data_IF_672264803175
#
_entry.id   IF_672264803175
#
_cell.length_a   1.000
_cell.length_b   1.000
_cell.length_c   1.000
_cell.angle_alpha   90.00
_cell.angle_beta   90.00
_cell.angle_gamma   90.00
#
_symmetry.space_group_name_H-M   'P 1'
#
loop_
_entity.id
_entity.type
_entity.pdbx_description
1 polymer ?
#
# COMPACT_ATOMS: atom_id res chain seq x y z
N UNK A 1 4.40 22.77 -0.73
CA UNK A 1 3.78 22.77 1.32
C UNK A 1 2.46 21.99 1.00
N UNK A 2 2.47 20.55 1.68
CA UNK A 2 1.09 20.40 2.28
C UNK A 2 0.27 20.92 3.36
N UNK A 3 -0.22 21.64 3.67
CA UNK A 3 -1.18 22.14 4.90
C UNK A 3 -1.51 20.78 5.83
N UNK A 4 -1.13 19.77 5.22
CA UNK A 4 -1.40 18.65 6.39
C UNK A 4 -2.76 18.13 6.77
N UNK A 5 -3.09 17.46 8.02
CA UNK A 5 -4.68 17.82 8.41
C UNK A 5 -4.26 18.48 9.96
N UNK A 6 -5.24 18.92 10.26
CA UNK A 6 -6.09 19.85 11.17
C UNK A 6 -6.11 18.66 12.36
N UNK A 7 -4.90 19.31 13.56
CA UNK A 7 -4.59 18.57 14.95
C UNK A 7 -5.23 19.15 15.90
N UNK A 8 -5.56 20.82 16.03
CA UNK A 8 -5.62 21.84 17.41
C UNK A 8 -5.05 22.93 16.82
N UNK A 9 -5.40 24.00 18.04
CA UNK A 9 -5.47 25.17 18.34
C UNK A 9 -4.37 25.56 19.19
N UNK A 10 -3.77 26.35 18.80
CA UNK A 10 -2.67 27.51 19.43
C UNK A 10 -3.78 28.15 21.28
N UNK A 11 -3.11 27.42 22.65
CA UNK A 11 -3.34 28.41 23.57
C UNK A 11 -2.47 29.38 24.01
N UNK A 12 -1.91 28.87 23.92
CA UNK A 12 -0.55 30.29 24.56
C UNK A 12 0.71 30.38 23.69
N UNK A 13 1.29 31.44 23.54
CA UNK A 13 2.42 31.85 22.66
C UNK A 13 3.39 31.99 24.26
N UNK A 14 4.32 31.32 24.09
CA UNK A 14 5.45 32.22 24.95
C UNK A 14 7.08 32.66 24.21
N UNK A 15 8.05 32.79 24.57
CA UNK A 15 9.19 33.71 23.90
C UNK A 15 9.71 32.54 23.83
N UNK A 16 9.43 31.36 23.62
CA UNK A 16 10.96 30.07 22.80
C UNK A 16 9.67 28.81 22.90
N UNK A 17 8.63 29.12 23.21
CA UNK A 17 7.52 27.64 23.05
C UNK A 17 6.06 28.23 22.61
N UNK A 18 5.27 27.17 22.38
CA UNK A 18 4.25 27.64 21.77
C UNK A 18 3.08 26.37 22.38
N UNK A 19 1.90 26.48 23.39
CA UNK A 19 0.85 25.43 23.75
C UNK A 19 0.07 25.18 22.93
N UNK A 20 -0.22 23.72 22.49
CA UNK A 20 -1.29 23.27 21.57
C UNK A 20 -2.77 22.90 22.37
N UNK A 21 -3.83 23.22 21.97
CA UNK A 21 -4.66 22.00 22.57
C UNK A 21 -4.93 21.06 21.45
N UNK A 22 -4.68 19.82 21.65
CA UNK A 22 -5.34 18.61 20.20
C UNK A 22 -6.88 18.54 20.00
N UNK A 23 -7.43 18.55 19.26
CA UNK A 23 -8.95 18.38 18.68
C UNK A 23 -9.31 16.62 19.61
N UNK A 24 -8.24 15.64 19.13
CA UNK A 24 -8.07 14.33 19.67
C UNK A 24 -7.20 14.35 20.57
N UNK A 25 -7.93 13.89 21.56
CA UNK A 25 -6.65 14.33 22.95
C UNK A 25 -5.94 12.36 23.44
N UNK A 26 -6.21 11.76 22.20
CA UNK A 26 -5.26 10.51 22.07
C UNK A 26 -4.17 11.08 21.15
N UNK A 27 -4.32 11.61 20.58
CA UNK A 27 -3.46 12.12 19.46
C UNK A 27 -2.16 12.05 20.25
N UNK A 28 -0.99 12.24 19.87
CA UNK A 28 0.59 12.52 20.46
C UNK A 28 1.64 13.41 19.37
N UNK A 29 1.61 13.98 19.96
CA UNK A 29 3.23 15.15 19.02
C UNK A 29 4.34 14.27 19.38
N UNK A 30 5.46 14.08 18.33
CA UNK A 30 6.75 13.73 18.86
C UNK A 30 8.19 14.91 18.18
N UNK A 31 9.08 14.68 19.16
CA UNK A 31 10.22 15.36 18.36
C UNK A 31 10.54 15.28 17.15
N UNK A 32 10.63 16.13 16.37
CA UNK A 32 10.39 16.36 14.86
C UNK A 32 9.61 16.15 13.93
N UNK A 33 8.39 16.24 14.43
CA UNK A 33 7.05 16.59 14.08
C UNK A 33 6.97 17.79 12.69
N UNK A 34 6.61 17.87 11.85
CA UNK A 34 6.09 18.75 10.93
C UNK A 34 5.00 19.31 10.98
N UNK A 35 4.73 20.76 11.69
CA UNK A 35 3.71 21.43 12.07
C UNK A 35 3.48 22.49 11.09
N UNK A 36 2.60 22.86 10.62
CA UNK A 36 1.92 23.93 9.85
C UNK A 36 0.90 25.26 10.19
N UNK A 37 0.79 25.85 10.03
CA UNK A 37 -0.66 26.96 10.00
C UNK A 37 -0.55 27.71 8.82
N UNK A 38 -1.75 28.71 8.85
CA UNK A 38 -1.85 29.48 8.29
C UNK A 38 -1.50 30.84 8.93
N UNK A 39 -1.09 31.95 8.14
CA UNK A 39 -0.90 33.70 8.78
C UNK A 39 -2.40 33.99 8.23
N UNK A 40 -2.05 35.64 8.56
CA UNK A 40 -3.36 36.29 8.01
C UNK A 40 -3.70 36.17 7.14
N UNK A 41 -2.67 36.49 6.16
CA UNK A 41 -2.78 36.76 4.73
C UNK A 41 -2.98 35.37 4.09
N UNK A 42 -3.31 33.96 4.61
CA UNK A 42 -3.44 32.81 4.36
C UNK A 42 -2.60 31.92 3.63
N UNK A 43 -1.21 32.59 3.92
CA UNK A 43 0.45 32.00 3.56
C UNK A 43 0.61 30.54 4.92
N UNK A 44 0.73 29.49 4.00
CA UNK A 44 1.25 28.39 4.59
C UNK A 44 2.70 28.65 5.62
N UNK A 45 2.76 28.85 7.01
CA UNK A 45 3.87 28.75 7.41
C UNK A 45 4.37 27.41 8.24
N UNK A 46 5.68 26.89 8.66
CA UNK A 46 5.79 25.82 8.73
C UNK A 46 6.39 26.27 10.27
N UNK A 47 6.12 25.05 11.15
CA UNK A 47 6.50 25.30 12.55
C UNK A 47 7.07 23.67 13.06
N UNK A 48 8.63 23.82 12.88
CA UNK A 48 9.13 22.43 12.97
C UNK A 48 9.29 22.18 14.30
N UNK A 49 9.12 20.82 15.13
CA UNK A 49 8.74 20.66 16.46
C UNK A 49 10.30 20.35 16.68
N UNK A 50 11.05 20.91 17.79
CA UNK A 50 11.95 20.51 18.18
C UNK A 50 12.45 19.30 19.28
N UNK A 51 11.36 19.99 20.58
CA UNK A 51 11.03 19.63 21.78
C UNK A 51 9.17 19.63 21.24
N UNK A 52 8.93 18.46 21.82
CA UNK A 52 7.13 18.08 22.46
C UNK A 52 7.40 17.65 23.69
N UNK A 53 6.02 18.51 24.63
CA UNK A 53 6.05 17.91 25.93
C UNK A 53 4.43 18.26 26.38
N UNK A 54 4.28 16.81 26.54
CA UNK A 54 2.85 16.63 27.44
C UNK A 54 2.59 18.24 28.47
N UNK A 55 2.00 18.84 28.55
CA UNK A 55 1.34 19.41 29.86
C UNK A 55 -0.08 18.74 30.51
N UNK A 56 -0.96 18.39 29.36
CA UNK A 56 -1.56 17.14 29.91
C UNK A 56 -2.55 16.71 29.40
N UNK A 57 -2.42 15.18 29.52
CA UNK A 57 -2.87 14.54 28.35
C UNK A 57 -4.25 14.30 28.48
N UNK A 58 -5.05 14.52 29.86
CA UNK A 58 -6.81 14.38 29.74
C UNK A 58 -7.33 15.73 29.16
N UNK A 59 -6.45 16.83 28.68
CA UNK A 59 -7.36 17.92 28.05
C UNK A 59 -6.02 17.63 26.31
N UNK A 60 -5.56 17.39 26.31
CA UNK A 60 -4.38 16.86 24.62
C UNK A 60 -3.90 18.04 24.77
N UNK A 61 -3.31 18.52 26.10
CA UNK A 61 -2.30 20.07 26.09
C UNK A 61 -1.02 19.84 26.30
N UNK A 62 -0.16 20.17 24.76
CA UNK A 62 1.26 19.96 24.60
C UNK A 62 1.73 21.09 24.53
N UNK A 63 2.89 21.24 25.30
CA UNK A 63 3.95 22.26 25.16
C UNK A 63 5.42 22.09 23.68
N UNK A 64 4.91 23.00 22.67
CA UNK A 64 5.91 22.95 21.45
C UNK A 64 7.07 23.77 21.76
N UNK A 65 8.00 23.26 21.71
CA UNK A 65 9.60 24.01 21.44
C UNK A 65 10.26 24.05 19.81
N UNK A 66 9.65 25.39 18.64
CA UNK A 66 10.02 25.15 17.57
C UNK A 66 11.68 25.28 17.72
N UNK A 67 11.91 24.71 16.50
CA UNK A 67 13.23 24.61 16.23
C UNK A 67 13.82 25.92 15.83
N UNK A 68 12.99 26.84 15.17
CA UNK A 68 13.03 28.25 14.63
C UNK A 68 12.10 29.22 16.02
N UNK A 69 12.83 30.45 16.03
CA UNK A 69 12.55 31.21 17.44
C UNK A 69 11.06 31.75 16.88
N UNK A 70 10.39 32.17 17.98
CA UNK A 70 8.44 32.16 17.96
C UNK A 70 8.59 33.07 17.97
N UNK A 71 9.52 34.23 17.50
CA UNK A 71 9.43 35.57 17.35
C UNK A 71 9.85 36.06 15.98
N UNK A 72 10.22 34.68 14.92
CA UNK A 72 10.04 34.46 13.22
C UNK A 72 9.07 33.84 12.74
N UNK A 73 7.89 33.43 13.67
CA UNK A 73 6.97 32.70 13.28
C UNK A 73 5.62 33.48 12.99
N UNK A 74 5.82 34.44 12.23
CA UNK A 74 4.68 35.10 11.76
C UNK A 74 2.97 34.87 12.07
N UNK A 75 2.76 35.91 12.46
CA UNK A 75 1.24 36.18 12.83
C UNK A 75 0.59 34.38 14.26
N UNK A 76 1.67 33.93 14.32
CA UNK A 76 1.68 32.92 15.64
C UNK A 76 0.75 33.64 16.81
N UNK A 77 -0.72 33.03 17.56
CA UNK A 77 -0.80 33.65 18.13
C UNK A 77 -1.88 32.45 18.57
N UNK A 78 -2.55 32.92 20.04
CA UNK A 78 -3.57 32.12 20.69
C UNK A 78 -4.72 32.17 19.45
N UNK A 79 -5.39 30.84 19.29
CA UNK A 79 -6.31 30.62 18.43
C UNK A 79 -6.15 30.50 16.86
N UNK A 80 -4.67 30.23 16.99
CA UNK A 80 -4.68 30.13 15.25
C UNK A 80 -4.38 28.34 15.42
N UNK A 81 -5.14 28.03 14.21
CA UNK A 81 -5.33 26.56 13.96
C UNK A 81 -4.30 25.67 13.37
N UNK A 82 -3.42 25.17 13.99
CA UNK A 82 -2.26 24.09 13.86
C UNK A 82 -2.34 22.91 13.11
N UNK A 83 -1.73 22.52 11.71
CA UNK A 83 -2.17 21.25 11.27
C UNK A 83 -0.59 20.31 11.40
N UNK A 84 -0.64 18.98 11.23
CA UNK A 84 0.61 18.05 10.98
C UNK A 84 0.62 18.06 9.70
N UNK A 85 1.71 18.11 9.11
CA UNK A 85 2.03 17.58 7.85
C UNK A 85 3.21 16.67 7.79
N UNK A 86 3.77 16.71 8.92
CA UNK A 86 4.77 15.35 9.26
C UNK A 86 4.68 14.35 10.85
N UNK A 87 4.56 13.10 10.47
CA UNK A 87 4.36 12.74 12.15
C UNK A 87 5.26 11.87 11.93
N UNK A 88 6.59 12.35 12.19
CA UNK A 88 7.85 11.17 12.98
C UNK A 88 7.92 9.73 13.07
N UNK A 89 7.43 9.63 14.21
CA UNK A 89 6.90 8.54 14.91
C UNK A 89 6.01 7.86 13.50
N UNK A 90 5.13 7.98 13.09
CA UNK A 90 4.48 7.28 12.28
C UNK A 90 5.16 6.79 10.96
N UNK A 91 6.00 7.82 10.68
CA UNK A 91 7.39 7.35 9.65
C UNK A 91 8.19 6.09 9.95
N UNK A 92 8.57 6.55 11.35
CA UNK A 92 9.59 5.52 12.02
C UNK A 92 9.20 4.22 12.16
N UNK A 93 7.69 4.21 12.59
CA UNK A 93 7.00 2.66 12.52
C UNK A 93 6.83 1.88 11.04
N UNK A 94 6.73 3.31 10.31
CA UNK A 94 6.39 2.33 8.49
C UNK A 94 8.21 1.56 7.92
N UNK A 95 8.82 2.23 8.45
CA UNK A 95 9.90 2.28 8.19
C UNK A 95 10.73 0.87 8.65
N UNK A 96 9.76 0.49 9.99
CA UNK A 96 10.22 -1.14 10.66
C UNK A 96 9.65 -1.92 9.67
N UNK A 97 10.20 -3.24 10.21
CA UNK A 97 9.68 -4.26 9.38
C UNK A 97 8.61 -4.48 10.01
N UNK A 98 7.35 -4.30 9.23
CA UNK A 98 5.91 -4.44 9.73
C UNK A 98 5.44 -6.07 9.92
N UNK A 99 5.99 -7.44 9.73
CA UNK A 99 5.48 -8.02 9.36
C UNK A 99 6.84 -9.40 9.42
N UNK A 100 7.15 -10.59 10.01
CA UNK A 100 7.73 -11.49 9.81
C UNK A 100 7.11 -13.08 9.72
N UNK A 101 6.96 -13.46 8.48
CA UNK A 101 6.06 -14.50 8.60
C UNK A 101 6.84 -15.56 8.31
N UNK A 102 6.94 -17.07 9.13
CA UNK A 102 7.45 -18.10 9.05
C UNK A 102 6.84 -19.17 9.17
N UNK A 103 7.21 -20.16 8.47
CA UNK A 103 6.22 -21.62 8.94
C UNK A 103 6.77 -22.51 10.16
N UNK A 104 6.37 -22.85 10.93
CA UNK A 104 6.71 -23.07 12.21
C UNK A 104 6.81 -24.91 11.72
N UNK A 105 8.44 -24.94 12.05
CA UNK A 105 8.95 -26.40 12.03
C UNK A 105 9.47 -27.53 13.67
N UNK A 106 9.13 -28.27 13.51
CA UNK A 106 9.80 -29.19 14.88
C UNK A 106 10.94 -30.06 14.36
N UNK A 107 12.00 -30.29 14.95
CA UNK A 107 13.09 -30.72 14.90
C UNK A 107 13.18 -31.70 15.00
N UNK A 108 14.19 -32.98 15.15
CA UNK A 108 14.29 -34.01 15.58
C UNK A 108 15.76 -34.38 14.87
N UNK A 109 16.48 -34.20 15.99
CA UNK A 109 18.14 -35.23 15.58
C UNK A 109 18.25 -36.29 15.95
N UNK A 110 18.41 -37.61 15.29
CA UNK A 110 18.15 -38.69 16.17
C UNK A 110 19.55 -39.45 15.81
N UNK A 111 20.28 -40.43 16.37
CA UNK A 111 21.40 -41.21 16.26
C UNK A 111 20.82 -42.52 15.70
N UNK A 112 21.43 -43.12 14.59
CA UNK A 112 21.66 -44.06 13.95
C UNK A 112 22.55 -44.66 13.49
N UNK A 113 22.58 -46.47 13.93
CA UNK A 113 23.49 -47.01 12.94
C UNK A 113 24.85 -46.47 12.38
N UNK A 114 25.19 -45.63 11.32
CA UNK A 114 25.23 -45.21 10.53
C UNK A 114 25.95 -43.82 10.79
N UNK A 115 25.15 -43.18 11.31
CA UNK A 115 25.78 -41.37 11.80
C UNK A 115 24.29 -41.07 12.87
N UNK A 116 24.01 -40.03 12.20
CA UNK A 116 23.09 -39.08 12.79
C UNK A 116 21.93 -38.46 11.33
N UNK A 117 20.79 -38.41 11.89
CA UNK A 117 19.44 -38.37 10.85
C UNK A 117 19.15 -36.96 11.66
N UNK A 118 18.60 -35.44 10.62
CA UNK A 118 17.89 -34.82 11.06
C UNK A 118 16.49 -34.96 10.61
N UNK A 119 15.39 -34.80 10.86
CA UNK A 119 14.18 -34.82 10.77
C UNK A 119 13.34 -33.33 10.64
N UNK A 120 13.25 -32.69 9.78
CA UNK A 120 12.17 -31.36 9.90
C UNK A 120 10.44 -31.95 9.78
N UNK A 121 9.79 -31.54 10.35
CA UNK A 121 8.40 -31.17 10.02
C UNK A 121 7.95 -30.18 10.08
N UNK A 122 6.91 -29.80 9.04
CA UNK A 122 6.35 -28.08 9.52
C UNK A 122 4.83 -28.72 9.70
N UNK A 123 4.09 -27.17 10.20
CA UNK A 123 2.93 -27.08 10.47
C UNK A 123 1.83 -27.45 9.64
N UNK A 124 2.26 -28.14 8.16
CA UNK A 124 1.28 -28.47 7.44
C UNK A 124 1.44 -30.02 7.15
N UNK A 125 2.33 -30.15 8.02
CA UNK A 125 2.90 -32.18 8.01
C UNK A 125 3.60 -32.61 7.23
N UNK A 126 4.26 -31.60 5.95
CA UNK A 126 5.44 -31.63 5.35
C UNK A 126 6.59 -32.50 6.05
N UNK A 127 6.98 -33.66 6.17
CA UNK A 127 8.53 -34.01 6.87
C UNK A 127 9.33 -34.38 5.52
N UNK A 128 10.69 -34.19 5.84
CA UNK A 128 12.14 -34.01 5.34
C UNK A 128 13.00 -34.80 6.49
N UNK A 129 14.13 -35.09 5.73
CA UNK A 129 15.35 -35.69 6.75
C UNK A 129 16.13 -35.68 5.53
N UNK A 130 17.23 -35.05 6.46
CA UNK A 130 19.21 -35.59 5.93
C UNK A 130 20.12 -36.08 6.81
N UNK A 131 21.03 -36.67 5.90
CA UNK A 131 21.28 -37.64 6.89
C UNK A 131 22.66 -37.15 7.30
N UNK A 132 23.85 -37.29 8.04
CA UNK A 132 25.09 -36.70 8.38
C UNK A 132 25.77 -38.21 9.50
N UNK A 133 27.17 -37.97 8.93
CA UNK A 133 27.98 -38.70 9.50
C UNK A 133 28.10 -38.39 11.38
N UNK A 134 28.35 -39.53 11.93
CA UNK A 134 28.39 -38.98 13.35
C UNK A 134 29.90 -40.09 14.02
N UNK A 135 30.98 -38.80 14.04
CA UNK A 135 31.83 -39.09 14.80
C UNK A 135 31.90 -39.78 16.37
N UNK A 136 31.90 -40.91 16.64
CA UNK A 136 30.90 -41.63 18.17
C UNK A 136 32.53 -41.02 19.39
N UNK A 137 32.35 -39.49 19.51
CA UNK A 137 33.37 -39.05 20.50
C UNK A 137 32.78 -38.34 21.21
N UNK A 138 32.53 -39.00 22.68
CA UNK A 138 32.13 -38.38 23.80
C UNK A 138 32.26 -36.65 24.36
N UNK A 139 30.98 -35.70 24.40
CA UNK A 139 31.26 -34.18 24.59
C UNK A 139 31.72 -34.53 26.10
N UNK A 140 32.72 -33.25 26.27
CA UNK A 140 33.76 -33.65 27.88
C UNK A 140 32.46 -33.01 28.52
N UNK A 141 31.67 -31.95 28.22
CA UNK A 141 30.57 -31.37 29.26
C UNK A 141 29.03 -32.01 28.72
N UNK A 142 28.55 -32.83 29.35
CA UNK A 142 27.52 -34.21 28.16
C UNK A 142 26.05 -33.22 28.28
N UNK A 143 25.69 -32.16 29.05
CA UNK A 143 24.55 -31.46 29.64
C UNK A 143 24.56 -30.24 28.67
N UNK A 144 25.49 -29.85 28.64
CA UNK A 144 25.65 -27.78 28.14
C UNK A 144 26.02 -28.68 26.48
N UNK A 145 26.11 -29.63 25.84
CA UNK A 145 26.87 -29.93 24.94
C UNK A 145 25.12 -30.14 23.87
N UNK A 146 24.60 -31.05 25.20
CA UNK A 146 22.97 -31.06 24.26
C UNK A 146 22.40 -29.96 23.62
N UNK A 147 22.45 -28.84 25.03
CA UNK A 147 21.51 -27.50 24.61
C UNK A 147 22.31 -26.71 23.66
N UNK A 148 23.60 -27.52 23.68
CA UNK A 148 24.35 -26.55 22.04
C UNK A 148 24.02 -26.84 20.80
N UNK A 149 23.29 -27.87 20.74
CA UNK A 149 22.80 -29.02 19.53
C UNK A 149 21.40 -27.97 19.14
N UNK A 150 20.89 -28.19 20.44
CA UNK A 150 19.38 -27.18 20.35
C UNK A 150 19.66 -25.79 19.76
N UNK A 151 20.09 -25.13 20.26
CA UNK A 151 20.90 -23.94 19.74
C UNK A 151 21.07 -23.74 18.49
N UNK A 152 22.06 -24.48 18.24
CA UNK A 152 22.63 -24.68 16.83
C UNK A 152 21.59 -25.04 15.79
N UNK A 153 20.81 -25.49 16.31
CA UNK A 153 19.64 -26.46 15.12
C UNK A 153 18.29 -24.97 15.31
N UNK A 154 17.93 -24.71 16.09
CA UNK A 154 17.14 -23.43 16.21
C UNK A 154 17.55 -22.48 15.23
N UNK A 155 18.55 -22.11 14.94
CA UNK A 155 18.98 -20.88 14.13
C UNK A 155 18.89 -21.39 12.75
N UNK A 156 17.69 -21.23 12.27
CA UNK A 156 16.84 -21.55 10.83
C UNK A 156 17.25 -20.30 9.84
N UNK A 157 18.04 -19.21 10.12
CA UNK A 157 18.43 -18.22 9.61
C UNK A 157 17.38 -17.44 8.72
N UNK A 158 18.05 -17.32 7.00
CA UNK A 158 17.66 -16.66 5.92
C UNK A 158 16.57 -17.49 5.44
N UNK A 159 16.34 -18.63 5.62
CA UNK A 159 14.82 -19.47 5.97
C UNK A 159 13.27 -19.46 5.55
N UNK A 160 12.53 -19.57 5.28
CA UNK A 160 11.12 -19.32 5.12
C UNK A 160 10.81 -19.96 6.60
N UNK A 161 11.74 -20.89 7.28
CA UNK A 161 11.33 -21.70 8.27
C UNK A 161 11.69 -20.92 10.01
N UNK A 162 10.86 -21.17 11.12
CA UNK A 162 11.02 -20.99 12.37
C UNK A 162 10.87 -22.21 13.18
N UNK A 163 12.03 -22.82 13.87
CA UNK A 163 11.79 -23.55 14.72
C UNK A 163 11.36 -23.41 15.88
N UNK A 164 10.13 -24.72 16.17
CA UNK A 164 8.66 -24.65 17.53
C UNK A 164 9.78 -25.12 18.13
N UNK A 165 10.61 -26.17 17.97
CA UNK A 165 10.74 -27.19 18.92
C UNK A 165 12.26 -28.25 18.44
N UNK A 166 12.98 -28.54 19.27
CA UNK A 166 14.32 -29.46 18.86
C UNK A 166 14.52 -30.18 20.14
N UNK A 167 13.91 -31.51 19.53
CA UNK A 167 14.86 -32.74 20.02
C UNK A 167 16.08 -33.07 19.52
N UNK A 168 16.75 -33.41 20.66
CA UNK A 168 18.02 -34.23 20.45
C UNK A 168 17.98 -35.64 21.21
N UNK A 169 17.89 -36.71 20.41
CA UNK A 169 17.67 -38.49 20.91
C UNK A 169 18.52 -38.92 20.69
N UNK A 170 20.06 -38.66 21.51
CA UNK A 170 21.07 -39.28 21.13
C UNK A 170 21.32 -40.69 22.46
N UNK A 171 21.97 -41.54 22.52
CA UNK A 171 22.32 -42.82 23.30
C UNK A 171 23.00 -42.37 24.42
N UNK A 172 24.32 -41.37 24.10
CA UNK A 172 24.96 -40.52 24.81
C UNK A 172 25.41 -39.27 24.21
N UNK A 173 25.83 -38.38 24.88
CA UNK A 173 26.34 -36.85 24.59
C UNK A 173 27.46 -36.78 23.80
N UNK A 174 27.22 -37.14 22.66
CA UNK A 174 28.06 -37.16 21.45
C UNK A 174 28.52 -35.45 20.94
N UNK A 175 29.72 -35.50 20.61
CA UNK A 175 30.33 -34.41 20.45
C UNK A 175 30.00 -34.18 18.52
N UNK A 176 29.15 -33.38 17.97
CA UNK A 176 28.94 -32.78 16.55
C UNK A 176 29.62 -31.64 16.29
N UNK A 177 30.47 -31.81 14.91
CA UNK A 177 31.39 -30.40 15.10
C UNK A 177 30.32 -29.64 14.60
N UNK A 178 30.72 -28.01 14.66
CA UNK A 178 29.18 -26.91 14.24
C UNK A 178 29.16 -26.84 12.56
N UNK A 179 29.96 -27.12 11.58
CA UNK A 179 30.15 -27.43 10.13
C UNK A 179 29.22 -28.74 10.09
N UNK A 180 29.21 -29.62 10.70
CA UNK A 180 28.49 -30.76 10.27
C UNK A 180 26.86 -30.89 10.40
N UNK A 181 26.98 -30.14 11.65
CA UNK A 181 25.33 -29.70 11.67
C UNK A 181 24.84 -28.85 10.89
N UNK A 182 25.49 -27.70 10.29
CA UNK A 182 25.35 -26.46 9.62
C UNK A 182 24.88 -27.32 8.21
N UNK A 183 25.31 -28.35 7.50
CA UNK A 183 25.11 -29.06 6.59
C UNK A 183 24.25 -29.71 6.92
N UNK A 184 23.95 -30.49 8.10
CA UNK A 184 22.95 -31.29 7.80
C UNK A 184 21.78 -30.49 8.09
N UNK A 185 21.42 -29.19 8.67
CA UNK A 185 20.46 -28.66 8.99
C UNK A 185 20.36 -27.46 7.35
N UNK A 186 20.87 -27.61 6.65
CA UNK A 186 20.66 -26.51 5.46
C UNK A 186 20.20 -27.90 4.35
N UNK A 187 20.92 -29.33 3.91
CA UNK A 187 20.20 -30.13 3.43
C UNK A 187 19.11 -30.61 3.89
N UNK A 188 18.68 -30.64 4.94
CA UNK A 188 17.07 -30.73 5.15
C UNK A 188 15.99 -29.81 5.42
N UNK A 189 16.51 -28.52 5.38
CA UNK A 189 15.68 -27.46 4.78
C UNK A 189 15.62 -27.87 3.41
N UNK A 190 16.60 -27.52 2.47
CA UNK A 190 16.17 -28.15 1.01
C UNK A 190 15.51 -29.09 0.70
N UNK A 191 15.62 -30.32 1.67
CA UNK A 191 14.59 -31.04 0.80
C UNK A 191 13.12 -30.71 1.69
N UNK A 192 13.37 -30.27 2.81
CA UNK A 192 11.59 -30.13 3.15
C UNK A 192 10.95 -28.59 2.42
N UNK A 193 11.42 -27.91 1.74
CA UNK A 193 11.28 -27.10 0.63
C UNK A 193 10.94 -28.12 -0.58
N UNK A 194 11.57 -28.71 -0.74
CA UNK A 194 11.58 -29.79 -2.14
C UNK A 194 10.38 -30.56 -1.43
N UNK A 195 10.01 -30.93 -0.14
CA UNK A 195 8.45 -31.70 -0.16
C UNK A 195 7.54 -31.27 0.06
N UNK A 196 7.36 -30.24 0.36
CA UNK A 196 6.34 -28.86 0.54
C UNK A 196 6.16 -28.38 -0.77
N UNK A 197 6.99 -28.28 -1.97
CA UNK A 197 6.27 -27.70 -3.21
C UNK A 197 5.72 -29.12 -4.36
N UNK A 198 6.02 -30.00 -3.49
CA UNK A 198 5.61 -31.48 -4.29
C UNK A 198 4.44 -31.45 -3.80
N UNK A 199 3.95 -31.50 -2.36
CA UNK A 199 2.66 -31.78 -1.17
C UNK A 199 1.64 -30.45 -1.85
N UNK A 200 2.68 -28.98 -2.65
CA UNK A 200 1.73 -28.06 -2.94
C UNK A 200 0.26 -28.70 -4.02
N UNK A 201 -1.10 -28.28 -3.26
CA UNK A 201 -1.89 -28.41 -4.24
C UNK A 201 -2.52 -27.44 -3.93
N UNK A 202 -2.86 -26.84 -5.74
CA UNK A 202 -3.01 -25.20 -5.98
C UNK A 202 -4.94 -25.45 -5.50
N UNK A 203 -4.59 -24.18 -4.96
CA UNK A 203 -5.99 -23.80 -4.19
C UNK A 203 -6.85 -23.90 -5.45
N UNK A 204 -8.01 -24.57 -5.47
CA UNK A 204 -9.17 -24.26 -6.25
C UNK A 204 -9.49 -23.12 -7.01
N UNK A 205 -9.85 -22.24 -7.69
CA UNK A 205 -10.75 -21.27 -8.14
C UNK A 205 -11.85 -21.19 -7.24
N UNK A 206 -11.74 -20.08 -6.28
CA UNK A 206 -13.50 -19.75 -5.86
C UNK A 206 -14.58 -19.33 -6.87
N UNK A 207 -15.72 -20.19 -6.18
CA UNK A 207 -17.08 -20.43 -6.79
C UNK A 207 -17.76 -19.29 -6.87
N UNK A 208 -18.10 -18.97 -8.09
CA UNK A 208 -18.64 -17.14 -8.24
C UNK A 208 -19.74 -17.54 -7.26
N UNK A 209 -20.00 -16.11 -6.77
CA UNK A 209 -21.69 -16.05 -5.60
C UNK A 209 -22.91 -15.59 -6.33
N UNK A 210 -23.44 -16.56 -6.15
CA UNK A 210 -24.92 -16.67 -6.70
C UNK A 210 -25.92 -16.39 -5.36
N UNK A 211 -26.59 -15.45 -5.58
CA UNK A 211 -26.70 -14.07 -7.02
C UNK A 211 -25.31 -13.33 -6.94
N UNK A 212 -25.42 -13.09 -8.66
CA UNK A 212 -24.07 -12.10 -8.50
C UNK A 212 -24.43 -11.22 -7.68
N UNK A 213 -23.01 -10.54 -6.58
CA UNK A 213 -23.56 -9.22 -5.96
C UNK A 213 -23.66 -7.83 -6.97
N UNK A 214 -24.84 -7.16 -6.24
CA UNK A 214 -25.08 -6.06 -7.17
C UNK A 214 -23.93 -5.19 -7.42
N UNK A 215 -23.62 -4.37 -8.63
CA UNK A 215 -22.92 -3.03 -8.79
C UNK A 215 -23.48 -2.17 -7.51
N UNK A 216 -22.99 -1.22 -7.27
CA UNK A 216 -23.28 -0.13 -6.55
C UNK A 216 -24.33 0.80 -7.37
N UNK A 217 -24.42 1.07 -8.22
CA UNK A 217 -24.96 1.92 -9.19
C UNK A 217 -25.92 0.78 -10.47
N UNK A 218 -26.73 1.47 -10.82
CA UNK A 218 -27.89 0.74 -11.99
C UNK A 218 -27.45 1.85 -13.26
N UNK A 219 -26.55 2.41 -13.28
CA UNK A 219 -26.60 3.40 -14.61
C UNK A 219 -25.05 3.40 -14.59
N UNK A 220 -24.50 3.19 -15.83
CA UNK A 220 -22.65 3.45 -16.09
C UNK A 220 -22.75 4.17 -17.12
N UNK A 221 -22.56 5.30 -17.37
CA UNK A 221 -22.17 6.80 -18.66
C UNK A 221 -20.42 6.16 -19.11
N UNK A 222 -20.42 6.92 -20.15
CA UNK A 222 -18.98 6.08 -20.91
C UNK A 222 -18.36 6.34 -19.87
N UNK A 223 -18.37 6.53 -18.96
CA UNK A 223 -16.67 7.18 -17.58
C UNK A 223 -16.71 5.57 -16.67
N UNK A 224 -18.04 4.69 -17.12
CA UNK A 224 -17.60 3.09 -16.84
C UNK A 224 -16.80 2.45 -17.43
N UNK A 225 -16.51 3.11 -18.49
CA UNK A 225 -15.05 2.66 -19.48
C UNK A 225 -15.78 1.03 -20.14
N UNK A 226 -17.11 1.12 -20.38
CA UNK A 226 -17.14 -0.78 -21.19
C UNK A 226 -16.85 -0.79 -22.27
N UNK A 227 -16.05 -0.93 -22.59
CA UNK A 227 -15.29 -1.03 -23.59
C UNK A 227 -16.00 -2.51 -25.00
N UNK A 228 -16.19 -3.39 -24.23
CA UNK A 228 -16.57 -4.35 -25.14
C UNK A 228 -17.66 -5.51 -24.26
N UNK A 229 -18.40 -6.60 -25.35
CA UNK A 229 -19.51 -7.46 -24.89
C UNK A 229 -19.26 -7.95 -23.65
N UNK A 230 -18.17 -8.28 -23.29
CA UNK A 230 -17.54 -9.44 -21.72
C UNK A 230 -18.01 -8.64 -20.70
N UNK A 231 -17.52 -7.19 -20.74
CA UNK A 231 -17.74 -6.24 -19.72
C UNK A 231 -19.13 -5.46 -19.77
N UNK A 232 -19.88 -5.65 -20.88
CA UNK A 232 -21.63 -4.96 -20.92
C UNK A 232 -22.12 -6.26 -20.33
N UNK A 233 -21.72 -7.54 -20.49
CA UNK A 233 -22.41 -9.09 -20.00
C UNK A 233 -22.23 -8.29 -18.17
N UNK A 234 -20.98 -8.36 -18.15
CA UNK A 234 -20.40 -8.37 -16.92
C UNK A 234 -21.20 -7.59 -15.51
N UNK A 235 -21.26 -6.30 -16.11
CA UNK A 235 -22.41 -5.02 -15.59
C UNK A 235 -24.10 -5.65 -15.80
N UNK A 236 -24.33 -6.12 -16.68
CA UNK A 236 -25.59 -6.40 -16.69
C UNK A 236 -25.67 -7.75 -15.70
N UNK A 237 -25.00 -8.97 -15.45
CA UNK A 237 -25.37 -9.95 -14.56
C UNK A 237 -25.26 -9.33 -13.24
N UNK A 238 -24.70 -8.08 -13.21
CA UNK A 238 -24.47 -7.48 -11.49
C UNK A 238 -25.53 -6.09 -11.53
N UNK A 239 -26.44 -6.22 -12.09
CA UNK A 239 -27.85 -5.50 -11.94
C UNK A 239 -27.95 -4.04 -12.68
N UNK A 240 -26.72 -3.73 -13.69
CA UNK A 240 -26.95 -2.22 -13.99
C UNK A 240 -27.92 -2.21 -15.22
N UNK A 241 -28.23 -1.55 -15.40
CA UNK A 241 -30.07 -1.45 -16.21
C UNK A 241 -29.74 -0.60 -17.61
N UNK A 242 -28.62 0.42 -17.29
CA UNK A 242 -28.13 1.35 -18.44
C UNK A 242 -26.60 1.45 -18.37
N UNK A 243 -26.00 0.66 -19.76
CA UNK A 243 -25.04 0.68 -20.13
C UNK A 243 -24.73 1.42 -21.41
N UNK A 244 -24.13 2.43 -21.07
CA UNK A 244 -23.35 3.28 -22.05
C UNK A 244 -21.78 2.92 -22.16
N UNK A 245 -21.30 2.74 -23.88
CA UNK A 245 -19.92 2.55 -24.22
C UNK A 245 -18.98 3.13 -23.92
N UNK A 246 -17.90 2.90 -23.89
CA UNK A 246 -17.05 3.20 -23.44
C UNK A 246 -16.68 4.52 -24.71
N UNK A 247 -16.32 5.85 -24.33
CA UNK A 247 -16.13 6.95 -25.14
C UNK A 247 -15.28 6.53 -26.45
N UNK A 248 -14.31 5.42 -26.39
CA UNK A 248 -13.33 5.03 -27.15
C UNK A 248 -14.47 4.14 -28.37
N UNK A 249 -15.60 3.88 -27.79
CA UNK A 249 -16.16 2.76 -29.01
C UNK A 249 -16.70 3.58 -29.66
N UNK A 250 -16.30 4.96 -29.64
CA UNK A 250 -16.58 6.18 -30.79
C UNK A 250 -18.41 5.94 -31.39
N UNK A 251 -19.34 6.01 -30.13
CA UNK A 251 -20.80 5.82 -29.84
C UNK A 251 -21.06 7.62 -30.25
N UNK A 252 -20.63 8.50 -28.71
CA UNK A 252 -20.67 9.53 -28.42
C UNK A 252 -19.73 10.48 -29.67
N UNK A 253 -19.73 11.21 -30.50
CA UNK A 253 -18.88 12.05 -31.13
C UNK A 253 -19.05 13.66 -30.80
N UNK A 254 -19.56 14.05 -29.79
CA UNK A 254 -19.63 15.21 -28.86
C UNK A 254 -18.26 15.55 -28.34
N UNK A 255 -18.46 16.99 -27.77
CA UNK A 255 -18.00 16.83 -26.62
C UNK A 255 -18.13 16.16 -25.30
N UNK A 256 -17.47 15.60 -24.58
CA UNK A 256 -17.24 15.19 -23.15
C UNK A 256 -16.34 15.47 -22.67
N UNK A 257 -16.47 15.35 -21.07
CA UNK A 257 -15.63 15.34 -20.04
C UNK A 257 -14.57 14.03 -19.99
N UNK A 258 -13.54 14.80 -20.83
CA UNK A 258 -12.04 13.70 -20.85
C UNK A 258 -11.48 13.59 -19.42
N UNK A 259 -11.46 14.54 -18.69
CA UNK A 259 -11.19 14.65 -17.11
C UNK A 259 -11.58 14.95 -16.08
N UNK A 260 -12.28 14.82 -14.99
CA UNK A 260 -12.62 15.49 -13.88
C UNK A 260 -11.81 15.58 -12.64
N UNK A 261 -11.44 16.77 -12.64
CA UNK A 261 -10.42 16.93 -11.45
C UNK A 261 -11.03 17.50 -10.11
N UNK A 262 -10.56 17.38 -8.89
CA UNK A 262 -11.18 18.37 -7.82
C UNK A 262 -9.73 19.63 -7.76
N UNK A 263 -9.06 19.16 -8.23
CA UNK A 263 -7.77 20.57 -8.73
C UNK A 263 -8.55 21.85 -9.86
N UNK A 264 -8.65 22.54 -9.16
CA UNK A 264 -9.65 23.81 -9.66
C UNK A 264 -8.78 25.07 -9.91
N UNK A 265 -8.70 25.47 -11.55
CA UNK A 265 -8.22 26.36 -12.34
C UNK A 265 -8.05 27.95 -11.29
N UNK A 266 -9.77 28.12 -11.55
CA UNK A 266 -10.32 29.54 -10.94
C UNK A 266 -9.97 29.03 -9.45
N UNK A 267 -9.92 28.59 -8.66
CA UNK A 267 -9.47 28.42 -6.68
C UNK A 267 -8.17 28.81 -6.95
N UNK A 268 -7.01 28.34 -7.80
CA UNK A 268 -5.68 28.55 -8.21
C UNK A 268 -5.41 30.24 -8.26
N UNK A 269 -6.30 30.66 -9.28
CA UNK A 269 -5.84 32.15 -9.70
C UNK A 269 -7.03 33.13 -9.11
N UNK A 270 -7.82 32.80 -8.20
CA UNK A 270 -8.55 33.35 -7.37
C UNK A 270 -10.24 33.96 -7.86
N UNK A 271 -10.10 33.09 -8.76
CA UNK A 271 -11.51 33.61 -9.18
C UNK A 271 -12.60 32.66 -8.86
N UNK A 272 -12.13 31.51 -7.77
CA UNK A 272 -13.54 30.78 -7.17
C UNK A 272 -14.45 31.78 -6.05
N UNK A 273 -15.95 31.52 -6.87
CA UNK A 273 -17.25 31.95 -6.08
C UNK A 273 -17.22 31.47 -4.66
N UNK A 274 -16.87 30.15 -4.47
CA UNK A 274 -16.92 30.29 -3.07
C UNK A 274 -15.91 30.95 -1.90
N UNK A 275 -14.77 31.16 -2.68
CA UNK A 275 -13.56 31.45 -1.75
C UNK A 275 -13.98 33.39 -1.59
N UNK A 276 -15.25 33.90 -2.84
CA UNK A 276 -15.77 35.62 -2.52
C UNK A 276 -16.78 35.37 -1.71
N UNK A 277 -17.62 34.03 -1.32
CA UNK A 277 -18.36 34.20 -0.09
C UNK A 277 -17.82 34.70 1.15
N UNK A 278 -18.54 36.10 1.41
CA UNK A 278 -18.17 37.10 2.08
C UNK A 278 -17.39 38.42 2.06
N UNK A 279 -16.99 38.61 1.12
CA UNK A 279 -16.48 39.62 0.86
C UNK A 279 -17.46 40.87 0.12
N UNK A 280 -17.98 41.81 1.13
CA UNK A 280 -18.79 42.85 0.61
C UNK A 280 -18.59 43.77 -0.72
N UNK A 281 -18.99 43.71 -1.57
CA UNK A 281 -18.73 44.38 -2.65
C UNK A 281 -18.45 43.53 -3.93
N UNK A 282 -18.31 42.10 -4.00
CA UNK A 282 -17.31 41.36 -5.08
C UNK A 282 -18.62 40.25 -5.19
N UNK A 283 -19.44 39.87 -4.48
CA UNK A 283 -21.18 39.61 -4.91
C UNK A 283 -21.74 39.57 -6.38
N UNK A 284 -21.19 39.16 -7.32
CA UNK A 284 -21.82 38.92 -8.61
C UNK A 284 -20.73 39.49 -10.10
N UNK A 285 -19.66 40.14 -9.20
CA UNK A 285 -18.57 40.09 -10.47
C UNK A 285 -17.84 39.39 -11.03
N UNK A 286 -17.76 38.45 -10.35
CA UNK A 286 -16.82 37.05 -10.74
C UNK A 286 -17.44 36.42 -11.55
N UNK A 287 -17.94 36.98 -13.09
CA UNK A 287 -18.15 36.19 -14.18
C UNK A 287 -16.79 35.73 -15.21
N UNK A 288 -16.34 34.61 -14.26
CA UNK A 288 -15.07 34.07 -14.41
C UNK A 288 -15.26 33.43 -16.52
N UNK A 289 -14.95 34.02 -17.33
CA UNK A 289 -15.14 33.59 -18.47
C UNK A 289 -15.07 31.91 -18.97
N UNK A 290 -15.44 31.00 -19.79
CA UNK A 290 -15.26 30.13 -20.36
C UNK A 290 -13.33 30.27 -20.34
N UNK A 291 -12.88 29.40 -19.22
CA UNK A 291 -11.26 28.92 -19.19
C UNK A 291 -11.46 27.72 -20.57
N UNK A 292 -10.13 28.12 -21.11
CA UNK A 292 -9.57 27.06 -21.95
C UNK A 292 -8.21 26.63 -21.63
N UNK A 293 -7.85 25.55 -21.98
CA UNK A 293 -6.56 24.54 -21.93
C UNK A 293 -6.22 24.58 -23.10
N UNK A 294 -4.88 25.18 -23.59
CA UNK A 294 -4.23 25.35 -25.32
C UNK A 294 -3.06 24.53 -24.81
N UNK A 295 -2.97 23.53 -25.41
CA UNK A 295 -1.69 22.56 -25.79
C UNK A 295 -1.31 22.47 -27.52
N UNK A 296 -0.24 23.42 -27.59
CA UNK A 296 -0.48 23.53 -29.13
C UNK A 296 -0.98 24.00 -29.84
N UNK A 297 -1.75 23.08 -31.02
CA UNK A 297 -2.94 23.25 -31.73
C UNK A 297 -3.89 23.02 -30.90
N UNK A 298 -4.26 22.19 -29.64
CA UNK A 298 -5.49 21.56 -29.08
C UNK A 298 -6.03 23.15 -28.24
N UNK A 299 -7.31 22.75 -28.03
CA UNK A 299 -8.15 24.00 -27.10
C UNK A 299 -9.13 23.11 -26.00
N UNK A 300 -8.70 23.30 -25.06
CA UNK A 300 -9.97 22.33 -24.18
C UNK A 300 -10.49 23.07 -23.53
N UNK A 301 -12.04 22.82 -23.56
CA UNK A 301 -12.81 23.75 -22.34
C UNK A 301 -12.85 23.46 -21.05
N UNK A 302 -12.86 23.83 -19.78
CA UNK A 302 -13.07 23.81 -18.65
C UNK A 302 -14.22 23.87 -18.69
N UNK A 303 -14.95 23.44 -18.22
CA UNK A 303 -16.46 23.47 -16.91
C UNK A 303 -16.06 23.37 -15.90
N UNK A 304 -16.56 23.89 -14.95
CA UNK A 304 -15.95 24.15 -13.55
C UNK A 304 -17.99 23.69 -12.59
N UNK A 305 -17.92 22.56 -12.36
CA UNK A 305 -19.13 22.20 -11.05
C UNK A 305 -18.28 22.70 -9.89
N UNK A 306 -19.07 23.95 -9.47
CA UNK A 306 -18.70 24.38 -8.19
C UNK A 306 -19.34 23.54 -6.76
N UNK A 307 -20.87 22.45 -7.12
CA UNK A 307 -21.55 22.02 -6.30
C UNK A 307 -20.63 20.65 -5.55
N UNK A 308 -20.11 20.00 -6.58
CA UNK A 308 -19.11 18.51 -5.77
C UNK A 308 -17.47 19.28 -5.66
N UNK A 309 -17.43 20.01 -6.31
CA UNK A 309 -16.48 20.92 -6.36
C UNK A 309 -15.06 20.56 -7.79
N UNK A 310 -15.45 20.41 -8.51
CA UNK A 310 -15.10 19.62 -9.66
C UNK A 310 -14.65 19.97 -11.45
N UNK A 311 -13.40 20.59 -11.53
CA UNK A 311 -13.08 20.81 -12.63
C UNK A 311 -12.92 19.52 -13.58
N UNK A 312 -13.97 19.88 -14.86
CA UNK A 312 -14.29 19.41 -16.08
C UNK A 312 -13.18 19.80 -17.19
N UNK A 313 -12.21 19.05 -17.86
CA UNK A 313 -11.24 19.03 -19.08
C UNK A 313 -12.59 18.68 -19.94
N UNK A 314 -12.72 19.44 -20.97
CA UNK A 314 -14.04 18.71 -21.87
C UNK A 314 -13.49 19.34 -23.24
N UNK A 315 -13.51 18.21 -23.93
CA UNK A 315 -12.90 17.70 -25.12
C UNK A 315 -13.58 16.91 -26.17
N UNK A 316 -13.02 17.06 -27.47
CA UNK A 316 -14.03 16.19 -28.59
C UNK A 316 -12.75 15.14 -28.81
N UNK A 317 -12.86 13.78 -29.08
CA UNK A 317 -12.08 12.98 -29.82
C UNK A 317 -11.02 13.04 -31.05
N UNK A 318 -10.31 12.96 -31.64
CA UNK A 318 -9.41 13.44 -32.54
C UNK A 318 -9.73 12.61 -33.55
N UNK A 319 -10.13 12.79 -34.82
CA UNK A 319 -10.15 12.29 -36.16
C UNK A 319 -9.45 10.85 -36.47
N UNK A 320 -8.14 11.42 -36.36
CA UNK A 320 -7.15 10.32 -36.39
C UNK A 320 -6.88 9.16 -35.37
N UNK A 321 -7.20 9.77 -34.08
CA UNK A 321 -7.13 8.47 -32.74
C UNK A 321 -8.78 7.59 -33.92
N UNK A 322 -9.31 8.26 -34.28
CA UNK A 322 -11.22 7.95 -33.93
C UNK A 322 -10.98 6.79 -35.62
N UNK A 323 -10.37 7.04 -36.28
CA UNK A 323 -9.62 6.46 -37.68
C UNK A 323 -9.31 5.25 -37.11
N UNK A 324 -7.66 4.87 -36.22
CA UNK A 324 -6.99 3.98 -35.87
C UNK A 324 -7.43 3.38 -35.23
N UNK A 325 -8.37 3.50 -33.95
CA UNK A 325 -9.35 2.73 -33.17
C UNK A 325 -10.34 1.90 -33.67
N UNK A 326 -10.55 2.49 -34.89
CA UNK A 326 -11.84 1.95 -35.74
C UNK A 326 -10.73 0.50 -36.72
N UNK A 327 -9.28 1.11 -37.09
CA UNK A 327 -8.79 0.00 -37.82
C UNK A 327 -8.55 -0.93 -36.96
N UNK A 328 -8.40 -0.60 -35.58
CA UNK A 328 -7.70 -1.77 -34.66
C UNK A 328 -8.55 -2.48 -34.00
N UNK A 329 -9.68 -2.04 -33.74
CA UNK A 329 -10.79 -3.18 -33.64
C UNK A 329 -11.26 -4.03 -35.28
N UNK A 330 -11.43 -3.21 -35.79
CA UNK A 330 -11.35 -4.55 -37.11
C UNK A 330 -10.06 -5.58 -37.36
N UNK A 331 -9.18 -4.67 -37.03
CA UNK A 331 -7.84 -6.21 -36.84
C UNK A 331 -8.23 -6.74 -36.01
N UNK A 332 -8.45 -6.48 -33.98
CA UNK A 332 -9.17 -7.08 -33.28
C UNK A 332 -10.20 -8.33 -33.31
N UNK A 333 -10.96 -7.87 -34.38
CA UNK A 333 -12.70 -8.78 -34.82
C UNK A 333 -11.69 -10.00 -35.79
N UNK A 334 -11.07 -9.63 -36.74
CA UNK A 334 -10.45 -10.52 -37.42
C UNK A 334 -9.68 -11.38 -36.99
N UNK A 335 -8.37 -11.05 -36.27
CA UNK A 335 -7.88 -11.84 -35.02
C UNK A 335 -8.19 -13.17 -35.04
N UNK A 336 -7.47 -14.12 -34.85
CA UNK A 336 -7.55 -15.42 -33.91
C UNK A 336 -7.67 -15.20 -32.18
N UNK A 337 -8.71 -15.60 -31.50
CA UNK A 337 -8.98 -15.37 -30.47
C UNK A 337 -7.27 -16.10 -29.75
N UNK A 338 -6.77 -15.68 -29.25
CA UNK A 338 -5.84 -16.61 -27.99
C UNK A 338 -6.59 -17.49 -27.18
N UNK A 339 -6.61 -18.95 -28.10
CA UNK A 339 -7.27 -20.07 -27.01
C UNK A 339 -5.90 -20.44 -25.95
N UNK A 340 -6.67 -19.80 -24.75
CA UNK A 340 -5.77 -20.54 -23.36
C UNK A 340 -6.25 -21.50 -23.11
N UNK A 341 -5.71 -22.85 -23.51
CA UNK A 341 -5.66 -24.32 -23.18
C UNK A 341 -5.72 -24.40 -21.71
N UNK A 342 -6.58 -25.34 -21.30
CA UNK A 342 -6.42 -26.08 -19.62
C UNK A 342 -4.70 -26.51 -19.25
N UNK A 343 -4.51 -27.16 -20.52
CA UNK A 343 -3.29 -28.11 -20.54
C UNK A 343 -2.51 -27.90 -21.78
N UNK A 344 -0.98 -27.55 -21.41
CA UNK A 344 0.17 -27.64 -22.80
C UNK A 344 -0.73 -28.36 -23.68
N UNK A 345 -0.94 -27.69 -24.94
CA UNK A 345 -1.39 -28.69 -26.14
C UNK A 345 -0.02 -29.62 -26.02
N UNK A 346 -0.45 -30.62 -26.12
CA UNK A 346 0.58 -32.25 -26.48
C UNK A 346 1.05 -32.13 -28.45
N UNK A 347 1.71 -31.56 -28.72
CA UNK A 347 1.85 -31.75 -29.71
C UNK A 347 2.34 -30.81 -30.83
N UNK A 348 2.77 -29.66 -30.33
CA UNK A 348 3.64 -28.80 -31.10
C UNK A 348 4.84 -28.59 -30.39
N UNK A 349 5.56 -29.05 -31.27
CA UNK A 349 7.09 -28.85 -31.05
C UNK A 349 7.27 -27.21 -31.24
N UNK A 350 7.50 -26.49 -30.12
CA UNK A 350 8.12 -25.41 -31.06
C UNK A 350 9.31 -25.09 -31.04
N UNK A 351 10.75 -25.23 -31.95
CA UNK A 351 11.62 -24.89 -32.47
C UNK A 351 12.52 -24.29 -31.29
N UNK A 352 13.08 -25.04 -30.53
CA UNK A 352 14.64 -24.35 -30.90
C UNK A 352 15.74 -25.26 -31.83
#
# INVERSE_FOLDING_TARGET
KNPGQPIGFVTQVGPNWVELALDDKNAELHNGDGLCYYDLQKELVGLAVNRAEVQSAAKGKWRIFPKDAVAGLKDLRKGTQVNRNRDVHWTRVLEKKSSDRRIGVWLALDETERGMVLTLTDEDGNSAKAHGTLQRQLSKDSAASLDTLREQLSRMGNTIFQALDVSVNFSQPWFVPASALNALRREAVEALEASRAKAFTRLPRALPVEPPAPFPEDTLSYLGNVFNQAAHRFYAKHGVKVIAPAYEAMEELGEVSLMITKHCVRFSLSLCPKQAKGVTGVQGQVKAEPLQLINGKEKLTLRFDCKPCEMHVVGKAKTAIVRQTKVELAQAAQGQPLVFHKLRPSGTEFGH
#
